data_IF_625646885402
#
_entry.id   IF_625646885402
#
_cell.length_a   1.000
_cell.length_b   1.000
_cell.length_c   1.000
_cell.angle_alpha   90.00
_cell.angle_beta   90.00
_cell.angle_gamma   90.00
#
_symmetry.space_group_name_H-M   'P 1'
#
loop_
_entity.id
_entity.type
_entity.pdbx_description
1 polymer ?
#
# COMPACT_ATOMS: atom_id res chain seq x y z
N UNK A 1 20.18 16.83 14.17
CA UNK A 1 19.98 17.97 12.87
C UNK A 1 18.00 18.38 12.71
N UNK A 2 17.72 19.52 12.78
CA UNK A 2 16.92 19.75 12.16
C UNK A 2 16.07 19.59 11.34
N UNK A 3 14.91 19.10 10.90
CA UNK A 3 14.32 18.42 10.02
C UNK A 3 12.73 19.90 9.57
N UNK A 4 12.82 20.24 8.16
CA UNK A 4 12.20 21.14 7.60
C UNK A 4 10.58 20.90 7.53
N UNK A 5 9.74 21.08 8.22
CA UNK A 5 8.37 20.83 7.98
C UNK A 5 7.31 21.83 7.43
N UNK A 6 8.10 23.17 7.70
CA UNK A 6 6.81 24.61 7.48
C UNK A 6 7.65 24.82 6.12
N UNK A 7 8.64 24.55 5.61
CA UNK A 7 9.16 25.29 4.07
C UNK A 7 7.76 24.86 3.31
N UNK A 8 7.45 25.40 2.10
CA UNK A 8 6.73 24.99 1.16
C UNK A 8 7.18 25.11 0.14
N UNK A 9 7.29 24.24 -0.57
CA UNK A 9 8.49 23.38 -1.77
C UNK A 9 7.36 23.87 -2.94
N UNK A 10 7.53 24.82 -4.02
CA UNK A 10 6.77 24.54 -5.16
C UNK A 10 7.26 23.63 -5.91
N UNK A 11 6.13 22.70 -6.65
CA UNK A 11 6.33 21.83 -7.07
C UNK A 11 5.40 21.36 -7.99
N UNK A 12 5.33 22.69 -8.59
CA UNK A 12 4.52 22.78 -9.96
C UNK A 12 5.90 22.74 -11.07
N UNK A 13 5.69 21.67 -12.44
CA UNK A 13 6.30 21.88 -13.69
C UNK A 13 7.47 21.13 -13.06
N UNK A 14 7.67 20.45 -11.46
CA UNK A 14 8.75 18.92 -11.53
C UNK A 14 8.66 17.76 -11.51
N UNK A 15 7.32 17.31 -13.05
CA UNK A 15 7.03 15.87 -12.50
C UNK A 15 6.37 15.36 -11.40
N UNK A 16 5.76 16.52 -10.93
CA UNK A 16 5.08 15.55 -9.07
C UNK A 16 3.43 15.42 -10.32
N UNK A 17 3.59 14.28 -9.89
CA UNK A 17 2.03 14.17 -10.64
C UNK A 17 1.00 14.30 -9.17
N UNK A 18 0.92 14.97 -8.51
CA UNK A 18 -0.14 15.37 -7.49
C UNK A 18 -0.37 16.65 -8.18
N UNK A 19 0.47 17.56 -8.24
CA UNK A 19 0.15 18.73 -8.83
C UNK A 19 0.21 19.02 -10.39
N UNK A 20 1.11 18.45 -11.04
CA UNK A 20 0.95 18.14 -12.74
C UNK A 20 -0.02 17.30 -13.55
N UNK A 21 -0.64 16.31 -12.28
CA UNK A 21 -1.56 15.41 -13.16
C UNK A 21 -3.26 15.86 -13.05
N UNK A 22 -3.36 17.32 -12.26
CA UNK A 22 -4.04 17.69 -11.88
C UNK A 22 -5.22 18.45 -13.34
N UNK A 23 -6.50 17.66 -13.76
CA UNK A 23 -7.24 18.43 -15.09
C UNK A 23 -6.41 17.85 -16.10
N UNK A 24 -5.37 16.91 -16.24
CA UNK A 24 -4.54 15.42 -16.98
C UNK A 24 -5.63 14.17 -16.99
N UNK A 25 -5.62 13.01 -17.90
CA UNK A 25 -5.58 11.89 -17.83
C UNK A 25 -4.39 11.37 -17.14
N UNK A 26 -4.21 10.85 -16.45
CA UNK A 26 -3.33 10.07 -15.91
C UNK A 26 -3.12 8.71 -15.51
N UNK A 27 -3.93 8.41 -14.76
CA UNK A 27 -4.74 6.67 -14.29
C UNK A 27 -6.60 7.43 -14.34
N UNK A 28 -7.50 8.21 -14.43
CA UNK A 28 -8.26 8.19 -14.64
C UNK A 28 -9.38 8.55 -13.75
N UNK A 29 -8.94 8.73 -12.51
CA UNK A 29 -9.33 9.27 -11.42
C UNK A 29 -8.73 10.73 -10.61
N UNK A 30 -8.42 11.51 -11.87
CA UNK A 30 -7.61 12.88 -11.43
C UNK A 30 -8.89 13.66 -11.15
N UNK A 31 -8.44 14.44 -9.96
CA UNK A 31 -8.96 16.08 -10.06
C UNK A 31 -9.22 16.92 -10.98
N UNK A 32 -10.73 17.66 -11.67
CA UNK A 32 -10.30 18.33 -12.45
C UNK A 32 -9.36 19.68 -11.87
N UNK A 33 -9.14 20.14 -12.63
CA UNK A 33 -9.01 22.30 -12.21
C UNK A 33 -9.67 22.77 -11.30
N UNK A 34 -9.07 23.51 -10.40
CA UNK A 34 -9.88 24.47 -9.58
C UNK A 34 -10.65 25.24 -10.26
N UNK A 35 -11.99 26.12 -9.67
CA UNK A 35 -12.77 26.71 -10.43
C UNK A 35 -12.02 28.12 -10.10
N UNK A 36 -12.20 29.08 -11.71
CA UNK A 36 -11.44 29.89 -11.37
C UNK A 36 -11.78 31.13 -9.93
N UNK A 37 -10.66 31.81 -9.49
CA UNK A 37 -10.91 32.86 -8.34
C UNK A 37 -10.69 31.67 -6.92
N UNK A 38 -10.39 29.76 -7.55
CA UNK A 38 -9.90 28.94 -6.11
C UNK A 38 -8.40 28.58 -6.76
N UNK A 39 -8.19 28.39 -5.45
CA UNK A 39 -6.27 27.97 -5.07
C UNK A 39 -6.53 26.65 -5.60
N UNK A 40 -5.63 25.95 -6.26
CA UNK A 40 -5.38 24.69 -6.66
C UNK A 40 -4.69 23.78 -5.67
N UNK A 41 -5.10 23.22 -4.68
CA UNK A 41 -4.87 21.97 -3.35
C UNK A 41 -5.20 20.57 -3.55
N UNK A 42 -3.91 19.86 -4.30
CA UNK A 42 -3.95 18.59 -4.63
C UNK A 42 -4.03 17.85 -2.82
N UNK A 43 -4.79 16.83 -3.63
CA UNK A 43 -5.50 16.31 -1.82
C UNK A 43 -5.69 14.87 -2.49
N UNK A 44 -5.51 14.08 -3.64
CA UNK A 44 -5.92 13.41 -4.33
C UNK A 44 -4.47 12.08 -4.05
N UNK A 45 -3.29 12.50 -4.45
CA UNK A 45 -2.40 11.19 -4.24
C UNK A 45 -1.45 11.37 -3.05
N UNK A 46 -1.18 10.69 -2.28
CA UNK A 46 -0.47 10.17 -1.01
C UNK A 46 1.18 10.37 -1.21
N UNK A 47 1.18 12.21 -1.51
CA UNK A 47 2.51 12.35 -1.68
C UNK A 47 3.03 13.26 -0.95
N UNK A 48 4.37 13.38 -0.47
CA UNK A 48 4.41 14.37 1.16
C UNK A 48 5.19 15.76 0.36
N UNK A 49 4.16 17.04 0.82
CA UNK A 49 4.75 18.02 0.52
C UNK A 49 6.33 18.49 1.40
N UNK A 50 6.59 17.88 2.43
CA UNK A 50 7.86 18.08 2.69
C UNK A 50 9.66 17.79 2.02
N UNK A 51 10.16 18.40 3.09
CA UNK A 51 11.53 18.26 1.78
C UNK A 51 12.15 16.77 2.33
N UNK A 52 12.37 15.99 1.95
CA UNK A 52 13.01 14.84 2.15
C UNK A 52 14.18 14.83 3.20
N UNK A 53 14.29 13.80 4.30
CA UNK A 53 15.02 13.91 5.30
C UNK A 53 16.74 13.84 4.89
N UNK A 54 17.39 15.01 5.22
CA UNK A 54 18.77 15.35 4.88
C UNK A 54 19.61 14.57 4.97
N UNK A 55 19.37 13.21 5.76
CA UNK A 55 20.47 12.05 6.09
C UNK A 55 19.78 11.03 4.37
N UNK A 56 18.88 11.31 4.07
CA UNK A 56 18.66 10.37 2.98
C UNK A 56 19.50 11.00 1.79
N UNK A 57 18.93 12.51 1.57
CA UNK A 57 19.85 13.43 0.65
C UNK A 57 21.31 12.87 0.13
N UNK A 58 21.71 12.77 1.86
CA UNK A 58 23.04 12.87 1.85
C UNK A 58 23.70 11.68 1.46
N UNK A 59 23.24 11.00 1.59
CA UNK A 59 23.07 8.92 1.35
C UNK A 59 23.40 9.10 0.04
N UNK A 60 22.17 9.60 -1.07
CA UNK A 60 22.35 9.45 -2.63
C UNK A 60 23.56 9.85 -2.65
N UNK A 61 23.55 11.47 -2.31
CA UNK A 61 24.62 12.07 -3.15
C UNK A 61 25.98 11.57 -2.59
N UNK A 62 26.86 10.83 -1.78
CA UNK A 62 27.73 9.70 -1.47
C UNK A 62 27.40 8.40 -2.47
N UNK A 63 26.67 7.99 -2.52
CA UNK A 63 26.16 6.63 -3.60
C UNK A 63 26.23 7.54 -5.09
N UNK A 64 26.25 8.55 -5.58
CA UNK A 64 26.55 9.22 -6.97
C UNK A 64 28.15 9.49 -7.17
N UNK A 65 28.96 9.91 -6.14
CA UNK A 65 30.00 9.64 -6.52
C UNK A 65 30.94 8.44 -6.76
N UNK A 66 30.16 7.11 -6.85
CA UNK A 66 30.55 5.90 -7.44
C UNK A 66 29.80 5.81 -8.93
N UNK A 67 29.66 6.24 -9.73
CA UNK A 67 28.75 6.39 -11.09
C UNK A 67 28.82 5.18 -12.19
N UNK A 68 28.58 4.21 -11.17
CA UNK A 68 28.59 2.80 -11.98
C UNK A 68 27.08 2.38 -10.94
N UNK A 69 26.16 2.38 -12.44
CA UNK A 69 25.00 1.88 -11.60
C UNK A 69 24.21 0.54 -12.34
N UNK A 70 24.95 -0.36 -12.21
CA UNK A 70 25.21 -2.05 -12.86
C UNK A 70 23.98 -2.59 -12.00
N UNK A 71 24.21 -3.70 -12.02
CA UNK A 71 23.61 -5.07 -11.15
C UNK A 71 23.73 -5.12 -10.13
N UNK A 72 23.53 -4.48 -8.66
CA UNK A 72 23.84 -4.67 -7.33
C UNK A 72 23.21 -5.87 -6.70
N UNK A 73 23.53 -6.37 -5.58
CA UNK A 73 22.93 -6.92 -4.62
C UNK A 73 22.59 -6.30 -3.47
N UNK A 74 21.25 -6.38 -3.20
CA UNK A 74 21.21 -6.28 -1.55
C UNK A 74 22.28 -6.32 -0.37
N UNK A 75 22.32 -5.47 -0.01
CA UNK A 75 23.75 -5.43 1.55
C UNK A 75 23.40 -5.65 2.48
N UNK A 76 24.18 -6.67 3.45
CA UNK A 76 23.62 -6.84 4.93
C UNK A 76 23.16 -6.15 5.72
N UNK A 77 23.60 -5.03 5.63
CA UNK A 77 23.45 -3.24 6.08
C UNK A 77 21.34 -2.76 5.52
N UNK A 78 21.18 -3.83 4.18
CA UNK A 78 19.72 -3.33 4.01
C UNK A 78 18.69 -3.87 5.08
N UNK A 79 19.03 -5.39 4.75
CA UNK A 79 18.40 -6.56 5.49
C UNK A 79 18.59 -6.30 7.13
N UNK A 80 19.65 -6.18 7.62
CA UNK A 80 19.74 -5.50 9.43
C UNK A 80 18.91 -4.39 9.48
N UNK A 81 19.16 -2.97 8.35
CA UNK A 81 18.19 -2.36 8.73
C UNK A 81 16.38 -2.68 9.06
N UNK A 82 16.20 -3.36 8.29
CA UNK A 82 14.68 -3.66 7.85
C UNK A 82 14.79 -4.82 9.34
N UNK A 83 15.27 -5.86 10.10
CA UNK A 83 15.16 -6.56 10.92
C UNK A 83 15.08 -5.31 12.37
N UNK A 84 16.14 -4.46 12.39
CA UNK A 84 15.84 -3.59 13.47
C UNK A 84 14.95 -2.67 13.30
N UNK A 85 14.60 -2.30 12.46
CA UNK A 85 12.67 -1.57 12.39
C UNK A 85 11.93 -2.77 13.03
N UNK A 86 11.42 -3.67 12.71
CA UNK A 86 10.31 -4.17 12.99
C UNK A 86 10.68 -5.01 14.57
N UNK A 87 11.54 -5.27 14.98
CA UNK A 87 12.08 -5.19 16.25
C UNK A 87 12.03 -4.33 17.31
N UNK A 88 12.64 -2.93 16.65
CA UNK A 88 12.27 -2.08 17.91
C UNK A 88 10.83 -1.24 17.89
N UNK A 89 10.38 -1.27 16.65
CA UNK A 89 9.09 -0.66 16.55
C UNK A 89 7.79 -1.30 16.13
N UNK A 90 7.94 -2.92 16.03
CA UNK A 90 6.82 -3.88 16.29
C UNK A 90 7.00 -5.03 17.23
N UNK A 91 7.69 -5.03 17.79
CA UNK A 91 8.12 -5.83 18.64
C UNK A 91 8.23 -7.60 18.36
N UNK A 92 8.68 -7.08 17.22
CA UNK A 92 8.71 -8.76 16.48
C UNK A 92 10.23 -9.23 16.11
N UNK A 93 10.77 -10.01 17.36
CA UNK A 93 12.85 -10.67 17.71
C UNK A 93 12.68 -11.81 16.65
N UNK A 94 11.84 -12.08 16.08
CA UNK A 94 11.46 -13.47 15.11
C UNK A 94 12.01 -13.21 13.73
N UNK A 95 12.32 -11.85 13.12
CA UNK A 95 12.14 -11.87 11.75
C UNK A 95 13.89 -12.15 11.57
N UNK A 96 14.05 -12.90 10.68
CA UNK A 96 15.42 -13.06 10.22
C UNK A 96 15.55 -12.86 9.12
N UNK A 97 16.71 -12.74 8.80
CA UNK A 97 17.42 -12.64 6.66
C UNK A 97 16.40 -13.21 6.22
N UNK A 98 15.99 -14.62 6.06
CA UNK A 98 15.65 -15.87 4.91
C UNK A 98 14.07 -15.59 4.98
N UNK A 99 13.46 -14.69 6.34
CA UNK A 99 12.22 -14.47 5.81
C UNK A 99 11.75 -12.97 5.01
N UNK A 100 13.24 -12.17 4.46
CA UNK A 100 13.12 -11.35 3.51
C UNK A 100 13.10 -10.96 2.34
N UNK A 101 12.39 -10.67 1.30
CA UNK A 101 12.47 -11.06 -0.13
C UNK A 101 12.47 -9.79 -0.60
N UNK A 102 12.83 -9.31 -1.87
CA UNK A 102 12.76 -8.17 -2.56
C UNK A 102 12.07 -8.08 -4.03
N UNK A 103 11.38 -7.58 -3.32
CA UNK A 103 10.07 -7.11 -4.59
C UNK A 103 10.49 -5.63 -5.10
N UNK A 104 9.52 -5.20 -6.46
CA UNK A 104 9.87 -4.25 -6.94
C UNK A 104 8.32 -3.42 -6.57
N UNK A 105 8.47 -2.88 -4.99
CA UNK A 105 7.71 -2.38 -4.00
C UNK A 105 6.34 -3.07 -3.38
N UNK A 106 5.16 -2.79 -3.24
CA UNK A 106 4.12 -3.40 -2.45
C UNK A 106 3.08 -4.47 -3.51
N UNK A 107 3.12 -3.33 -4.68
CA UNK A 107 2.28 -3.92 -5.67
C UNK A 107 3.13 -5.29 -6.62
N UNK A 108 4.41 -5.22 -6.61
CA UNK A 108 5.19 -6.61 -7.52
C UNK A 108 5.09 -7.80 -6.20
N UNK A 109 4.92 -7.54 -4.89
CA UNK A 109 4.96 -8.27 -4.44
C UNK A 109 3.12 -9.23 -3.87
N UNK A 110 2.47 -8.23 -3.76
CA UNK A 110 1.06 -8.10 -3.93
C UNK A 110 1.35 -9.47 -5.41
N UNK A 111 1.73 -8.94 -6.64
CA UNK A 111 1.05 -9.47 -7.70
C UNK A 111 1.95 -11.02 -7.78
N UNK A 112 2.89 -10.80 -7.27
CA UNK A 112 3.53 -12.25 -7.29
C UNK A 112 3.09 -13.14 -6.24
N UNK A 113 2.20 -13.11 -5.31
CA UNK A 113 1.72 -13.59 -4.47
C UNK A 113 0.23 -13.92 -4.95
N UNK A 114 -0.21 -13.48 -5.53
CA UNK A 114 -1.16 -13.80 -6.30
C UNK A 114 -1.07 -14.97 -7.20
N UNK A 115 0.00 -14.75 -8.14
CA UNK A 115 0.74 -15.66 -9.32
C UNK A 115 0.90 -16.90 -8.68
N UNK A 116 1.40 -16.72 -7.24
CA UNK A 116 1.73 -18.50 -6.66
C UNK A 116 1.20 -19.13 -5.79
N UNK A 117 0.11 -17.99 -5.61
CA UNK A 117 -1.04 -18.63 -4.33
C UNK A 117 -2.23 -19.22 -5.38
N UNK A 118 -2.87 -18.25 -6.11
CA UNK A 118 -4.10 -18.57 -7.05
C UNK A 118 -3.55 -18.90 -8.92
N UNK A 119 -4.79 -19.49 -9.29
CA UNK A 119 -4.67 -19.32 -10.89
C UNK A 119 -5.92 -17.99 -11.34
N UNK A 120 -5.59 -17.99 -12.69
CA UNK A 120 -6.57 -17.41 -13.42
C UNK A 120 -8.02 -17.99 -13.25
N UNK A 121 -8.84 -17.07 -13.18
CA UNK A 121 -10.05 -17.42 -12.70
C UNK A 121 -10.66 -17.49 -11.19
N UNK A 122 -9.12 -17.31 -10.40
CA UNK A 122 -10.04 -17.58 -8.58
C UNK A 122 -10.11 -16.56 -8.44
N UNK A 123 -11.15 -16.55 -7.25
CA UNK A 123 -11.38 -15.59 -6.53
C UNK A 123 -10.58 -14.81 -5.60
N UNK A 124 -10.24 -13.57 -5.76
CA UNK A 124 -9.82 -13.08 -4.17
C UNK A 124 -10.23 -12.09 -3.33
N UNK A 125 -10.57 -12.28 -2.17
CA UNK A 125 -11.52 -11.28 -1.08
C UNK A 125 -11.01 -10.09 -1.27
N UNK A 126 -11.68 -8.88 -1.14
CA UNK A 126 -11.11 -7.63 -0.77
C UNK A 126 -12.27 -6.89 -0.23
N UNK A 127 -11.97 -5.91 0.78
CA UNK A 127 -12.65 -5.23 1.49
C UNK A 127 -13.27 -4.24 0.81
N UNK A 128 -14.66 -3.25 0.68
CA UNK A 128 -14.92 -1.70 -0.24
C UNK A 128 -15.42 -1.57 0.84
N UNK A 129 -14.74 0.12 0.52
CA UNK A 129 -13.93 0.69 -0.79
C UNK A 129 -12.92 0.16 -0.46
N UNK A 130 -12.12 0.34 -1.23
CA UNK A 130 -10.50 -0.06 -1.88
C UNK A 130 -9.62 0.51 -2.06
N UNK A 131 -8.66 0.02 -1.78
CA UNK A 131 -7.62 0.72 -2.98
C UNK A 131 -7.65 0.40 -4.39
N UNK A 132 -7.86 1.25 -5.43
CA UNK A 132 -7.78 0.92 -6.69
C UNK A 132 -6.81 -0.14 -7.43
N UNK A 133 -5.25 0.15 -7.17
CA UNK A 133 -4.66 -0.56 -7.01
C UNK A 133 -4.25 -2.01 -6.84
N UNK A 134 -5.53 -2.69 -6.00
CA UNK A 134 -5.64 -3.94 -5.70
C UNK A 134 -6.71 -4.69 -6.87
N UNK A 135 -7.45 -3.97 -7.16
CA UNK A 135 -8.23 -3.92 -8.17
C UNK A 135 -7.58 -4.22 -9.65
N UNK A 136 -6.56 -3.43 -9.81
CA UNK A 136 -5.53 -3.54 -10.91
C UNK A 136 -5.01 -4.68 -10.70
N UNK A 137 -4.62 -4.85 -9.69
CA UNK A 137 -3.03 -6.30 -9.71
C UNK A 137 -4.35 -7.16 -9.95
N UNK A 138 -5.13 -7.41 -9.62
CA UNK A 138 -6.08 -8.94 -9.19
C UNK A 138 -6.53 -8.68 -11.12
N UNK A 139 -7.17 -8.04 -11.23
CA UNK A 139 -7.40 -7.37 -12.90
C UNK A 139 -6.65 -7.73 -13.69
N UNK A 140 -5.56 -7.77 -13.91
CA UNK A 140 -4.32 -7.66 -14.59
C UNK A 140 -3.60 -8.57 -14.63
N UNK A 141 -3.74 -9.87 -13.67
CA UNK A 141 -3.61 -11.16 -13.26
C UNK A 141 -4.82 -11.83 -13.68
N UNK A 142 -5.64 -11.66 -14.13
CA UNK A 142 -6.69 -12.08 -14.79
C UNK A 142 -7.81 -13.05 -13.10
N UNK A 143 -7.27 -12.26 -12.23
CA UNK A 143 -8.21 -12.83 -10.78
C UNK A 143 -9.44 -11.82 -10.82
N UNK A 144 -11.00 -12.76 -9.90
CA UNK A 144 -12.42 -11.97 -9.80
C UNK A 144 -11.81 -11.22 -8.66
N UNK A 145 -12.20 -10.53 -8.18
CA UNK A 145 -12.21 -9.04 -7.10
C UNK A 145 -13.80 -10.00 -6.49
N UNK A 146 -13.86 -10.39 -4.93
CA UNK A 146 -14.93 -10.70 -4.73
C UNK A 146 -14.99 -9.70 -3.25
N UNK A 147 -15.64 -8.54 -3.46
CA UNK A 147 -16.11 -7.45 -2.23
C UNK A 147 -16.78 -8.19 -1.54
N UNK A 148 -16.14 -7.94 0.15
CA UNK A 148 -17.14 -7.59 0.99
C UNK A 148 -16.74 -6.06 1.43
N UNK A 149 -17.97 -5.71 2.00
CA UNK A 149 -18.27 -4.30 2.27
C UNK A 149 -18.17 -3.86 3.20
N UNK A 150 -17.45 -3.02 3.77
CA UNK A 150 -17.12 -2.61 4.92
C UNK A 150 -18.90 -1.72 5.81
N UNK A 151 -18.75 -1.78 7.07
CA UNK A 151 -20.21 -1.31 7.40
C UNK A 151 -19.45 -0.29 8.05
N UNK A 152 -20.44 0.91 8.54
CA UNK A 152 -20.43 1.96 9.60
C UNK A 152 -20.72 2.28 10.78
N UNK A 153 -20.54 1.34 11.83
CA UNK A 153 -21.09 1.68 13.54
C UNK A 153 -21.07 2.40 14.12
N UNK A 154 -21.70 3.11 14.60
CA UNK A 154 -21.41 4.75 15.27
C UNK A 154 -20.26 5.17 14.78
N UNK A 155 -20.19 5.79 13.31
CA UNK A 155 -19.02 6.39 12.52
C UNK A 155 -17.57 5.60 12.85
N UNK A 156 -17.58 4.04 12.91
CA UNK A 156 -16.74 3.51 12.95
C UNK A 156 -16.64 2.65 11.37
N UNK A 157 -15.66 2.27 10.89
CA UNK A 157 -15.55 1.36 9.76
C UNK A 157 -15.50 -0.19 10.37
N UNK A 158 -16.12 -0.97 9.97
CA UNK A 158 -16.25 -2.16 10.86
C UNK A 158 -16.05 -3.58 9.44
N UNK A 159 -15.19 -4.55 9.68
CA UNK A 159 -15.40 -5.86 8.84
C UNK A 159 -17.07 -6.58 8.89
N UNK A 160 -17.73 -6.58 8.03
CA UNK A 160 -18.68 -7.90 8.03
C UNK A 160 -18.35 -8.72 7.90
N UNK A 161 -18.12 -9.72 8.81
CA UNK A 161 -17.52 -10.57 8.88
C UNK A 161 -18.60 -11.76 8.68
N UNK A 162 -19.88 -11.99 8.66
CA UNK A 162 -20.95 -12.63 8.46
C UNK A 162 -20.86 -12.51 6.19
N UNK A 163 -20.86 -11.51 6.23
CA UNK A 163 -20.78 -11.34 4.57
C UNK A 163 -19.80 -11.75 4.22
N UNK A 164 -18.13 -11.40 4.52
CA UNK A 164 -16.97 -12.29 4.56
C UNK A 164 -17.14 -13.67 4.33
N UNK A 165 -18.29 -14.42 5.51
CA UNK A 165 -17.88 -15.78 5.73
C UNK A 165 -19.17 -16.80 4.19
N UNK A 166 -19.94 -15.43 4.00
CA UNK A 166 -20.99 -15.89 2.74
C UNK A 166 -20.19 -15.87 1.46
N UNK A 167 -19.55 -15.03 1.65
CA UNK A 167 -18.37 -15.03 0.13
C UNK A 167 -17.41 -15.82 -0.06
N UNK A 168 -16.63 -15.95 1.21
CA UNK A 168 -15.94 -16.97 0.93
C UNK A 168 -16.19 -18.41 0.49
N UNK A 169 -17.06 -18.31 0.79
CA UNK A 169 -17.98 -20.48 0.71
C UNK A 169 -18.48 -20.13 -0.62
N UNK A 170 -19.17 -18.93 -0.89
CA UNK A 170 -19.94 -18.93 -2.28
C UNK A 170 -18.88 -18.83 -3.63
N UNK A 171 -17.97 -18.17 -3.25
CA UNK A 171 -17.11 -17.97 -4.72
C UNK A 171 -15.50 -18.66 -4.65
N UNK A 172 -15.44 -19.69 -3.27
CA UNK A 172 -14.83 -20.59 -3.10
C UNK A 172 -13.00 -19.39 -2.54
N UNK A 173 -13.37 -18.86 -2.29
CA UNK A 173 -12.08 -18.11 -2.29
C UNK A 173 -11.03 -18.40 -0.59
N UNK A 174 -9.69 -18.56 -1.37
CA UNK A 174 -8.60 -18.97 -0.78
C UNK A 174 -7.90 -17.90 -0.81
N UNK A 175 -7.53 -16.66 -1.04
CA UNK A 175 -6.97 -15.52 -1.08
C UNK A 175 -7.75 -14.66 -0.59
N UNK A 176 -6.83 -13.45 0.31
CA UNK A 176 -7.38 -12.03 0.51
C UNK A 176 -6.18 -11.36 0.87
N UNK A 177 -6.86 -9.89 -0.07
CA UNK A 177 -5.38 -8.51 0.46
C UNK A 177 -6.95 -7.79 1.82
N UNK A 178 -5.51 -8.43 2.88
CA UNK A 178 -6.03 -7.62 3.96
C UNK A 178 -5.34 -6.24 3.99
N UNK A 179 -5.67 -5.19 4.22
CA UNK A 179 -4.93 -3.73 4.27
C UNK A 179 -5.09 -3.12 6.17
N UNK A 180 -4.33 -2.60 6.42
CA UNK A 180 -4.23 -2.47 8.01
C UNK A 180 -2.41 -1.07 7.88
N UNK A 181 -2.70 0.43 7.64
CA UNK A 181 -4.08 0.99 7.73
C UNK A 181 -4.93 0.91 6.40
N UNK A 182 -6.33 0.59 6.20
CA UNK A 182 -7.21 0.17 5.50
C UNK A 182 -7.57 1.78 4.74
N UNK A 183 -6.87 1.43 3.42
CA UNK A 183 -7.20 2.07 2.44
C UNK A 183 -8.08 2.26 1.68
N UNK A 184 -9.20 3.64 1.58
CA UNK A 184 -9.52 4.92 1.89
C UNK A 184 -9.63 5.03 3.84
N UNK A 185 -10.48 3.97 4.00
CA UNK A 185 -11.04 4.88 4.94
C UNK A 185 -10.28 5.25 6.19
N UNK A 186 -8.80 4.83 6.22
CA UNK A 186 -7.77 5.17 7.52
C UNK A 186 -7.81 4.03 8.60
N UNK A 187 -9.33 3.45 8.82
CA UNK A 187 -9.20 2.33 9.54
C UNK A 187 -7.87 1.81 10.20
N UNK A 188 -7.48 1.41 11.31
CA UNK A 188 -6.28 0.66 11.54
C UNK A 188 -7.37 -0.66 12.48
N UNK A 189 -7.10 -1.57 12.28
CA UNK A 189 -8.39 -2.79 12.71
C UNK A 189 -7.51 -3.21 14.23
N UNK A 190 -8.91 -3.13 15.31
CA UNK A 190 -8.55 -3.89 16.41
C UNK A 190 -7.71 -5.32 16.69
N UNK A 191 -7.21 -5.55 17.57
CA UNK A 191 -6.84 -6.84 17.29
C UNK A 191 -7.64 -7.90 17.67
N UNK A 192 -9.00 -8.00 17.60
CA UNK A 192 -10.37 -8.86 17.59
C UNK A 192 -11.05 -9.09 16.85
N UNK A 193 -10.67 -7.53 15.84
CA UNK A 193 -11.09 -7.96 14.40
C UNK A 193 -9.71 -8.90 13.46
N UNK A 194 -8.72 -8.66 13.77
CA UNK A 194 -7.76 -9.57 13.35
C UNK A 194 -7.98 -10.78 13.95
N UNK A 195 -8.23 -11.22 15.00
CA UNK A 195 -8.35 -12.52 15.15
C UNK A 195 -9.58 -12.97 14.91
N UNK A 196 -10.50 -12.50 14.63
CA UNK A 196 -12.17 -12.95 13.93
C UNK A 196 -11.60 -13.17 12.47
N UNK A 197 -10.96 -12.28 11.78
CA UNK A 197 -10.91 -12.47 10.68
C UNK A 197 -10.00 -13.47 10.05
N UNK A 198 -8.96 -13.57 10.74
CA UNK A 198 -8.29 -15.17 10.82
C UNK A 198 -8.88 -16.41 10.92
N UNK A 199 -9.67 -16.28 12.06
CA UNK A 199 -10.10 -17.33 12.52
C UNK A 199 -11.27 -18.09 11.51
N UNK A 200 -11.56 -16.67 10.66
CA UNK A 200 -12.87 -16.86 9.88
C UNK A 200 -11.72 -18.30 8.55
N UNK A 201 -10.54 -17.15 8.01
CA UNK A 201 -9.79 -17.80 7.31
C UNK A 201 -9.00 -18.72 7.04
N UNK A 202 -9.07 -19.12 8.45
CA UNK A 202 -8.55 -20.65 9.17
C UNK A 202 -9.52 -21.65 9.15
N UNK A 203 -10.86 -21.12 8.45
CA UNK A 203 -11.97 -21.90 9.10
C UNK A 203 -12.24 -22.81 7.28
N UNK A 204 -11.81 -21.87 6.48
CA UNK A 204 -11.63 -22.59 4.58
C UNK A 204 -11.20 -22.55 4.03
N UNK A 205 -9.39 -22.42 4.96
CA UNK A 205 -8.44 -22.88 4.12
C UNK A 205 -8.65 -24.43 4.14
#
# INVERSE_FOLDING_TARGET
MKYDFTTIIDRAGKDATAFDGIGKTVWGFEPDKAKPGFDEIPMWVADMNFATCPAVVQAMEQRLKHPLFGYFLPSDAYYQRIIDWQTTRHDWPELTRDMIGYENGVHGGITSTIQVLTEPGDAVLVHSPTYPGFIGDLSNTGRHVVFSPLRKEQGIWRMDFADMEEKIKKHHVHLAIFCSPQNPTGRVWERWEIEQAMALFKKYD
#
